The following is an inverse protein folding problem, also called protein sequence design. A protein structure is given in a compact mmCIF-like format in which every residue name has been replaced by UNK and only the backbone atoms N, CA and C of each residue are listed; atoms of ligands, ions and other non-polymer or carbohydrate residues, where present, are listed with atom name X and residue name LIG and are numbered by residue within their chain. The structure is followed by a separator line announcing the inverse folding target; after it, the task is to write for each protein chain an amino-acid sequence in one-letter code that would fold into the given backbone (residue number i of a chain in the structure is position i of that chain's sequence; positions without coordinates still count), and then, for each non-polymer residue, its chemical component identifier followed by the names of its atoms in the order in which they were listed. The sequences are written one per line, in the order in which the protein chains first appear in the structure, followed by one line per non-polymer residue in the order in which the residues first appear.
data_IF_878190629222
#
_entry.id   IF_878190629222
#
_cell.length_a   1.000
_cell.length_b   1.000
_cell.length_c   1.000
_cell.angle_alpha   90.00
_cell.angle_beta   90.00
_cell.angle_gamma   90.00
#
_symmetry.space_group_name_H-M   'P 1'
#
loop_
_entity.id
_entity.type
_entity.pdbx_description
1 polymer ?
#
# COMPACT_ATOMS: atom_id res chain seq x y z
N UNK A 1 -6.43 20.74 22.75
CA UNK A 1 -5.84 20.68 21.64
C UNK A 1 -4.89 19.54 21.59
N UNK A 2 -5.84 18.79 21.40
CA UNK A 2 -4.70 17.05 21.18
C UNK A 2 -4.36 16.88 19.85
N UNK A 3 -2.93 16.97 19.68
CA UNK A 3 -2.06 16.46 18.49
C UNK A 3 -1.59 15.50 18.89
N UNK A 4 -2.49 14.31 18.24
CA UNK A 4 -2.01 13.24 18.17
C UNK A 4 -0.78 12.84 17.39
N UNK A 5 0.04 12.05 18.23
CA UNK A 5 1.46 12.13 17.12
C UNK A 5 1.16 11.34 15.81
N UNK A 6 1.56 11.74 14.46
CA UNK A 6 1.39 11.15 13.46
C UNK A 6 2.63 10.20 13.39
N UNK A 7 1.93 8.61 13.39
CA UNK A 7 2.73 7.65 13.71
C UNK A 7 3.66 7.42 12.40
N UNK A 8 4.73 6.84 12.88
CA UNK A 8 5.84 7.17 11.54
C UNK A 8 5.57 6.33 10.04
N UNK A 9 4.34 5.02 10.24
CA UNK A 9 3.74 5.18 8.89
C UNK A 9 2.72 5.62 8.23
N UNK A 10 2.08 6.56 8.91
CA UNK A 10 1.49 7.77 8.27
C UNK A 10 2.15 8.47 7.59
N UNK A 11 3.14 9.19 8.09
CA UNK A 11 4.03 9.77 7.17
C UNK A 11 4.94 9.63 6.30
N UNK A 12 5.16 8.35 5.98
CA UNK A 12 5.65 7.56 4.85
C UNK A 12 4.32 7.57 4.02
N UNK A 13 3.20 6.61 4.26
CA UNK A 13 2.02 6.53 3.41
C UNK A 13 1.72 7.79 3.17
N UNK A 14 1.81 9.37 3.85
CA UNK A 14 1.23 10.83 3.29
C UNK A 14 2.98 11.14 2.04
N UNK A 15 3.95 10.85 2.56
CA UNK A 15 4.32 10.98 1.23
C UNK A 15 4.16 10.64 0.11
N UNK A 16 4.09 9.09 0.07
CA UNK A 16 3.83 7.94 -1.17
C UNK A 16 2.68 8.85 -2.18
N UNK A 17 1.47 9.38 -1.05
CA UNK A 17 0.40 10.25 -1.80
C UNK A 17 0.56 11.33 -2.57
N UNK A 18 1.74 12.10 -1.86
CA UNK A 18 1.61 13.59 -2.56
C UNK A 18 3.06 12.88 -4.06
N UNK A 19 3.79 12.32 -3.61
CA UNK A 19 4.53 11.90 -4.86
C UNK A 19 3.58 11.99 -6.57
N UNK A 20 4.29 12.38 -7.68
CA UNK A 20 3.24 12.52 -8.78
C UNK A 20 3.62 10.94 -10.02
N UNK A 21 4.85 10.11 -9.53
CA UNK A 21 5.52 9.02 -9.87
C UNK A 21 4.77 7.97 -8.98
N UNK A 22 4.32 8.42 -8.52
CA UNK A 22 3.13 6.91 -7.43
C UNK A 22 2.22 7.16 -8.15
N UNK A 23 1.83 5.59 -8.98
CA UNK A 23 0.59 5.52 -9.67
C UNK A 23 -0.72 5.23 -9.12
N UNK A 24 -1.93 6.00 -9.43
CA UNK A 24 -3.14 6.22 -9.34
C UNK A 24 -3.52 5.09 -8.47
N UNK A 25 -3.28 3.56 -8.99
CA UNK A 25 -3.72 2.27 -8.25
C UNK A 25 -3.17 2.45 -6.85
N UNK A 26 -2.01 2.42 -6.86
CA UNK A 26 -1.23 2.27 -5.29
C UNK A 26 -1.42 3.20 -4.37
N UNK A 27 -1.40 4.50 -4.61
CA UNK A 27 -1.94 5.64 -3.67
C UNK A 27 -3.33 5.48 -2.95
N UNK A 28 -4.40 4.66 -4.44
CA UNK A 28 -5.63 4.43 -3.75
C UNK A 28 -6.11 3.07 -2.61
N UNK A 29 -4.87 2.17 -3.23
CA UNK A 29 -4.55 0.77 -2.35
C UNK A 29 -3.91 1.01 -0.87
N UNK A 30 -3.29 2.29 -0.93
CA UNK A 30 -2.68 2.79 0.32
C UNK A 30 -3.80 3.40 1.17
N UNK A 31 -4.69 4.22 0.35
CA UNK A 31 -5.57 5.43 1.38
C UNK A 31 -6.52 4.22 2.47
N UNK A 32 -6.70 2.94 1.66
CA UNK A 32 -7.76 2.25 1.67
C UNK A 32 -7.19 1.38 2.88
N UNK A 33 -5.86 0.86 2.88
CA UNK A 33 -5.18 -0.13 3.94
C UNK A 33 -5.11 0.67 5.18
N UNK A 34 -4.59 2.43 4.72
CA UNK A 34 -4.53 3.05 6.48
C UNK A 34 -5.45 2.99 7.27
N UNK A 35 -7.18 2.75 6.88
CA UNK A 35 -8.00 2.54 7.89
C UNK A 35 -8.51 1.55 8.57
N UNK A 36 -7.89 0.40 7.89
CA UNK A 36 -8.30 -1.69 8.77
C UNK A 36 -7.18 -1.63 9.35
N UNK A 37 -7.16 -2.70 10.43
CA UNK A 37 -6.55 -3.70 10.97
C UNK A 37 -4.98 -3.76 10.26
N UNK A 38 -4.44 -3.34 10.99
CA UNK A 38 -2.79 -3.58 10.28
C UNK A 38 -2.37 -4.95 10.01
N UNK A 39 -2.87 -5.69 10.55
CA UNK A 39 -2.33 -7.09 10.70
C UNK A 39 -2.70 -7.64 9.23
N UNK A 40 -4.32 -7.41 9.34
CA UNK A 40 -5.11 -7.56 8.09
C UNK A 40 -4.67 -7.02 6.82
N UNK A 41 -4.08 -6.11 6.75
CA UNK A 41 -4.13 -5.23 5.78
C UNK A 41 -2.43 -5.25 5.38
N UNK A 42 -1.92 -6.30 5.87
CA UNK A 42 -0.04 -7.06 5.52
C UNK A 42 -0.81 -8.36 5.11
N UNK A 43 -1.35 -9.18 5.80
CA UNK A 43 -1.97 -10.10 5.31
C UNK A 43 -2.34 -10.06 4.07
N UNK A 44 -3.41 -9.57 3.19
CA UNK A 44 -3.62 -9.11 2.31
C UNK A 44 -3.16 -8.40 1.32
N UNK A 45 -1.98 -7.40 2.04
CA UNK A 45 -0.79 -6.64 0.61
C UNK A 45 -0.18 -7.99 -0.07
N UNK A 46 0.41 -9.01 0.98
CA UNK A 46 1.25 -10.06 0.88
C UNK A 46 0.89 -11.28 -0.34
N UNK A 47 -0.91 -11.54 -0.02
CA UNK A 47 -1.12 -11.86 -1.20
C UNK A 47 -1.38 -11.55 -2.17
N UNK A 48 -2.08 -10.59 -2.35
CA UNK A 48 -1.98 -9.60 -3.55
C UNK A 48 -0.80 -9.19 -4.15
N UNK A 49 0.96 -9.50 -4.05
CA UNK A 49 2.04 -9.34 -4.00
C UNK A 49 1.79 -10.81 -4.62
N UNK A 50 1.72 -11.92 -3.96
CA UNK A 50 1.91 -12.50 -4.94
C UNK A 50 1.01 -13.44 -6.04
N UNK A 51 -0.17 -12.46 -6.19
CA UNK A 51 -0.96 -12.85 -7.54
C UNK A 51 -0.13 -11.87 -8.18
N UNK A 52 0.20 -11.12 -8.31
CA UNK A 52 0.64 -10.55 -8.75
C UNK A 52 1.60 -10.65 -9.63
N UNK A 53 3.04 -11.27 -9.26
CA UNK A 53 4.43 -12.05 -9.25
C UNK A 53 3.58 -12.84 -9.90
N UNK A 54 3.16 -13.94 -9.74
CA UNK A 54 2.67 -15.27 -10.89
C UNK A 54 1.67 -14.51 -12.31
N UNK A 55 1.48 -13.65 -11.84
CA UNK A 55 0.85 -12.73 -13.21
C UNK A 55 1.84 -12.61 -13.90
N UNK A 56 2.77 -11.81 -13.70
CA UNK A 56 3.65 -11.26 -14.65
C UNK A 56 4.57 -11.78 -14.92
N UNK A 57 5.00 -13.06 -13.91
CA UNK A 57 5.52 -14.20 -14.32
C UNK A 57 4.91 -14.90 -15.65
N UNK A 58 3.67 -15.27 -15.64
CA UNK A 58 3.13 -15.69 -16.67
C UNK A 58 2.80 -14.69 -17.77
N UNK A 59 2.98 -14.07 -17.86
CA UNK A 59 3.28 -12.49 -18.76
C UNK A 59 4.43 -12.58 -19.43
N UNK A 60 5.45 -11.87 -18.58
CA UNK A 60 6.94 -12.77 -18.98
C UNK A 60 7.46 -14.36 -19.37
N UNK A 61 6.78 -15.41 -19.32
CA UNK A 61 7.24 -16.52 -19.80
C UNK A 61 8.17 -16.86 -18.74
N UNK A 62 8.65 -16.53 -17.73
CA UNK A 62 9.99 -17.05 -16.84
C UNK A 62 8.96 -17.32 -15.29
#
# INVERSE_FOLDING_TARGET
MFTAKMNTSDAMADELLERRDVSFWLKKAIKENLVRDPVDAVNDAEILLDVLKKRCSEALGC
#
